data_IF_646934149081
#
_entry.id   IF_646934149081
#
_cell.length_a   1.000
_cell.length_b   1.000
_cell.length_c   1.000
_cell.angle_alpha   90.00
_cell.angle_beta   90.00
_cell.angle_gamma   90.00
#
_symmetry.space_group_name_H-M   'P 1'
#
loop_
_entity.id
_entity.type
_entity.pdbx_description
1 polymer ?
#
# COMPACT_ATOMS: atom_id res chain seq x y z
N UNK A 1 14.73 -0.30 -0.53
CA UNK A 1 13.97 0.81 -1.14
C UNK A 1 13.52 1.09 -0.12
N UNK A 2 13.77 2.27 0.45
CA UNK A 2 12.68 2.59 1.33
C UNK A 2 11.67 3.08 1.14
N UNK A 3 10.66 2.57 2.33
CA UNK A 3 9.23 2.47 2.06
C UNK A 3 8.17 3.70 3.36
N UNK A 4 7.44 4.57 2.47
CA UNK A 4 6.39 5.22 3.48
C UNK A 4 5.14 5.07 3.36
N UNK A 5 4.36 4.64 4.20
CA UNK A 5 3.51 4.17 4.46
C UNK A 5 2.26 5.90 3.71
N UNK A 6 1.58 5.49 3.46
CA UNK A 6 0.64 6.75 2.35
C UNK A 6 -0.69 6.41 3.05
N UNK A 7 -1.58 7.56 3.82
CA UNK A 7 -2.76 7.69 3.32
C UNK A 7 -3.94 8.11 2.55
N UNK A 8 -4.44 7.04 1.97
CA UNK A 8 -4.84 7.55 0.07
C UNK A 8 -5.99 7.41 0.56
N UNK A 9 -7.12 8.11 -0.22
CA UNK A 9 -8.45 7.91 -0.65
C UNK A 9 -8.53 7.31 -2.11
N UNK A 10 -9.74 6.57 -2.35
CA UNK A 10 -10.01 5.85 -3.53
C UNK A 10 -10.64 7.11 -4.12
N UNK A 11 -10.41 7.13 -5.64
CA UNK A 11 -11.09 8.26 -6.41
C UNK A 11 -11.64 7.10 -7.71
N UNK A 12 -11.77 6.54 -7.38
CA UNK A 12 -12.86 5.36 -8.87
C UNK A 12 -11.09 4.92 -9.85
N UNK A 13 -11.78 4.69 -10.55
CA UNK A 13 -10.75 3.42 -11.73
C UNK A 13 -10.26 4.63 -12.64
N UNK A 14 -9.37 3.99 -13.56
CA UNK A 14 -8.58 4.99 -14.51
C UNK A 14 -7.91 3.88 -15.40
N UNK A 15 -8.20 3.54 -16.63
CA UNK A 15 -7.63 1.93 -17.39
C UNK A 15 -8.13 0.95 -16.40
N UNK A 16 -8.51 0.66 -15.78
CA UNK A 16 -8.81 -0.87 -15.17
C UNK A 16 -8.38 -0.88 -13.72
N UNK A 17 -7.72 -0.11 -13.46
CA UNK A 17 -6.81 -0.01 -12.22
C UNK A 17 -7.78 1.02 -11.32
N UNK A 18 -7.62 0.59 -9.91
CA UNK A 18 -8.02 1.58 -8.90
C UNK A 18 -7.34 2.90 -8.77
N UNK A 19 -7.87 3.86 -8.64
CA UNK A 19 -7.22 5.17 -8.88
C UNK A 19 -6.86 5.62 -7.03
N UNK A 20 -6.04 5.45 -6.32
CA UNK A 20 -5.84 5.91 -5.19
C UNK A 20 -5.07 7.34 -5.00
N UNK A 21 -5.50 8.20 -4.43
CA UNK A 21 -4.79 9.83 -4.11
C UNK A 21 -4.52 10.15 -2.90
N UNK A 22 -3.13 10.15 -2.69
CA UNK A 22 -2.80 10.33 -1.21
C UNK A 22 -3.19 11.77 -1.02
N UNK A 23 -3.93 11.34 0.43
CA UNK A 23 -4.47 12.56 1.38
C UNK A 23 -3.50 13.90 1.81
N UNK A 24 -1.99 13.57 1.60
CA UNK A 24 -1.14 14.47 1.84
C UNK A 24 -0.40 13.96 3.99
N UNK A 25 -1.35 12.98 4.41
CA UNK A 25 -0.72 12.35 5.37
C UNK A 25 -0.18 11.00 5.54
N UNK A 26 1.50 10.51 5.70
CA UNK A 26 1.84 10.06 5.58
C UNK A 26 2.14 9.15 6.81
N UNK A 27 2.57 7.76 6.65
CA UNK A 27 2.69 7.77 8.06
C UNK A 27 3.51 6.35 8.75
N UNK A 28 2.98 5.05 8.91
CA UNK A 28 5.10 4.78 9.08
C UNK A 28 5.88 4.36 8.32
N UNK A 29 7.55 5.06 8.03
CA UNK A 29 8.44 4.64 7.52
C UNK A 29 9.29 3.50 7.96
N UNK A 30 9.65 2.68 6.58
CA UNK A 30 10.19 1.76 6.71
C UNK A 30 11.51 1.57 5.98
N UNK A 31 13.05 1.47 5.94
CA UNK A 31 14.16 1.31 5.75
C UNK A 31 13.67 0.11 4.16
N UNK A 32 13.14 -0.97 4.60
CA UNK A 32 13.15 -1.53 3.41
C UNK A 32 11.15 -2.22 3.50
N UNK A 33 10.21 -1.65 2.41
CA UNK A 33 8.75 -2.29 2.33
C UNK A 33 8.88 -3.73 2.92
N UNK A 34 10.31 -4.78 2.68
CA UNK A 34 10.04 -5.83 2.96
C UNK A 34 10.24 -6.45 4.61
N UNK A 35 10.68 -5.88 5.53
CA UNK A 35 10.42 -5.11 6.61
C UNK A 35 8.95 -5.26 7.36
N UNK A 36 8.24 -4.41 6.41
CA UNK A 36 6.83 -4.46 6.79
C UNK A 36 6.19 -5.95 6.67
N UNK A 37 6.44 -6.57 5.11
CA UNK A 37 5.79 -7.59 4.95
C UNK A 37 6.21 -8.57 5.99
N UNK A 38 7.57 -8.73 5.97
CA UNK A 38 8.26 -9.88 7.11
C UNK A 38 7.52 -9.67 8.63
N UNK A 39 7.10 -8.72 8.59
CA UNK A 39 6.76 -8.31 10.19
C UNK A 39 5.17 -8.85 10.08
N UNK A 40 4.31 -8.70 9.41
CA UNK A 40 2.94 -8.68 8.82
C UNK A 40 3.15 -10.60 8.80
N UNK A 41 3.92 -11.04 8.29
CA UNK A 41 3.90 -12.74 7.62
C UNK A 41 4.56 -13.49 8.78
N UNK A 42 5.19 -12.82 9.97
CA UNK A 42 5.59 -13.15 11.25
C UNK A 42 4.24 -13.66 12.37
N UNK A 43 3.62 -12.16 11.90
CA UNK A 43 2.12 -11.88 12.61
C UNK A 43 1.01 -12.96 11.99
N UNK A 44 1.19 -13.60 11.58
CA UNK A 44 0.44 -15.26 10.62
C UNK A 44 -0.28 -13.89 10.15
N UNK A 45 -0.59 -12.78 9.10
CA UNK A 45 -1.12 -12.09 8.41
C UNK A 45 -0.93 -12.64 6.97
N UNK A 46 -1.46 -13.25 6.30
CA UNK A 46 -1.05 -12.73 4.97
C UNK A 46 -1.69 -11.52 3.86
N UNK A 47 -0.63 -11.06 3.23
CA UNK A 47 -0.42 -9.85 2.57
C UNK A 47 0.05 -10.11 0.99
N UNK A 48 -0.79 -9.91 0.12
CA UNK A 48 -1.03 -9.40 -0.89
C UNK A 48 -0.85 -8.42 -1.55
N UNK A 49 0.50 -8.81 -2.58
CA UNK A 49 0.70 -7.09 -3.67
C UNK A 49 -0.36 -7.62 -4.67
N UNK A 50 -0.88 -5.64 -4.72
CA UNK A 50 -2.03 -6.00 -5.69
C UNK A 50 -1.42 -4.40 -6.34
N UNK A 51 -0.01 -3.80 -6.29
CA UNK A 51 0.30 -3.13 -6.85
C UNK A 51 0.17 -2.84 -8.12
N UNK A 52 0.17 -3.53 -8.99
CA UNK A 52 -0.15 -3.60 -10.30
C UNK A 52 -1.29 -3.73 -10.53
N UNK A 53 -2.64 -3.49 -9.82
CA UNK A 53 -4.09 -3.27 -9.67
C UNK A 53 -4.40 -1.98 -9.48
N UNK A 54 -3.44 -1.14 -9.29
CA UNK A 54 -3.43 -0.06 -8.57
C UNK A 54 -2.86 1.43 -9.08
N UNK A 55 -3.30 2.38 -9.07
CA UNK A 55 -2.35 3.70 -8.98
C UNK A 55 -2.55 4.40 -8.35
N UNK A 56 -1.71 5.22 -7.48
CA UNK A 56 -1.47 6.10 -6.87
C UNK A 56 -0.89 7.51 -7.56
N UNK A 57 -1.89 8.42 -7.43
CA UNK A 57 -1.80 9.86 -8.20
C UNK A 57 -0.39 10.63 -7.69
N UNK A 58 0.27 11.36 -8.47
CA UNK A 58 1.85 11.54 -8.18
C UNK A 58 2.70 11.09 -7.61
N UNK A 59 2.73 9.59 -7.24
CA UNK A 59 3.97 8.27 -6.68
C UNK A 59 4.53 8.10 -8.13
N UNK A 60 5.81 8.09 -7.87
CA UNK A 60 6.22 7.59 -9.50
C UNK A 60 7.13 5.96 -9.18
N UNK A 61 6.92 5.25 -7.73
CA UNK A 61 7.11 4.19 -7.69
C UNK A 61 6.31 3.89 -6.38
N UNK A 62 5.16 3.04 -5.83
CA UNK A 62 4.56 2.77 -5.11
C UNK A 62 4.62 1.09 -4.83
N UNK A 63 4.13 0.76 -3.67
CA UNK A 63 3.48 -0.94 -3.59
C UNK A 63 2.66 -0.68 -2.70
N UNK A 64 1.47 -1.75 -3.05
CA UNK A 64 0.43 -1.79 -2.05
C UNK A 64 0.10 -3.18 -1.82
N UNK A 65 -0.29 -3.33 -0.49
CA UNK A 65 -0.56 -4.50 -0.10
C UNK A 65 -1.77 -4.80 0.52
N UNK A 66 -2.40 -5.46 0.27
CA UNK A 66 -3.89 -6.28 0.69
C UNK A 66 -4.14 -7.25 2.08
N UNK A 67 -3.99 -6.98 2.96
CA UNK A 67 -4.32 -8.47 4.12
C UNK A 67 -6.00 -8.22 4.52
N UNK A 68 -6.18 -9.33 5.13
CA UNK A 68 -7.19 -9.58 5.68
C UNK A 68 -7.46 -9.46 7.23
N UNK A 69 -7.99 -8.26 7.78
CA UNK A 69 -8.16 -8.25 8.92
C UNK A 69 -9.78 -8.69 9.65
N UNK A 70 -9.75 -9.19 10.53
CA UNK A 70 -11.51 -9.45 10.90
C UNK A 70 -12.02 -9.31 9.97
N UNK A 71 -12.17 -10.31 9.16
CA UNK A 71 -13.13 -10.31 7.76
C UNK A 71 -12.85 -9.29 6.67
N UNK A 72 -11.96 -8.18 7.05
CA UNK A 72 -12.42 -6.45 6.74
C UNK A 72 -10.73 -7.25 5.04
N UNK A 73 -10.79 -6.57 4.22
CA UNK A 73 -10.11 -6.54 3.67
C UNK A 73 -9.22 -4.85 3.51
N UNK A 74 -8.07 -4.95 4.55
CA UNK A 74 -7.43 -3.86 4.42
C UNK A 74 -6.36 -3.53 3.30
N UNK A 75 -6.23 -2.59 2.87
CA UNK A 75 -5.64 -1.90 1.91
C UNK A 75 -4.36 -1.11 2.75
N UNK A 76 -2.63 -1.48 2.22
CA UNK A 76 -1.72 -0.22 3.44
C UNK A 76 -1.00 -0.22 1.63
N UNK A 77 -0.67 0.94 1.39
CA UNK A 77 -0.19 1.58 0.18
C UNK A 77 0.98 2.24 0.83
N UNK A 78 1.83 2.21 -0.29
CA UNK A 78 3.88 2.79 0.31
C UNK A 78 4.34 3.37 -1.02
N UNK A 79 4.71 4.96 -0.53
CA UNK A 79 5.76 5.45 -1.49
C UNK A 79 6.81 4.89 -1.20
N UNK A 80 7.27 4.51 -2.62
CA UNK A 80 9.20 3.74 -2.66
C UNK A 80 9.32 5.50 -3.13
N UNK A 81 10.84 5.30 -2.60
CA UNK A 81 11.58 6.56 -2.88
C UNK A 81 13.12 6.09 -3.08
#
# INVERSE_FOLDING_TARGET
MPATELIVTSMGSVAGKELLIPTGKEGQYFAHVQDWVTAKLKAKKPVKDISNLVLVKGIKQWAVFEEKAGGKTVRTVFKIT
#
